data_IF_337119745438
#
_entry.id   IF_337119745438
#
_cell.length_a   1.000
_cell.length_b   1.000
_cell.length_c   1.000
_cell.angle_alpha   90.00
_cell.angle_beta   90.00
_cell.angle_gamma   90.00
#
_symmetry.space_group_name_H-M   'P 1'
#
loop_
_entity.id
_entity.type
_entity.pdbx_description
1 polymer ?
#
# COMPACT_ATOMS: atom_id res chain seq x y z
N UNK A 1 5.57 0.68 0.08
CA UNK A 1 5.83 0.08 1.11
C UNK A 1 5.26 -0.88 1.83
N UNK A 2 6.04 -1.74 2.40
CA UNK A 2 5.80 -3.20 3.00
C UNK A 2 4.48 -3.58 4.30
N UNK A 3 3.94 -4.22 3.64
CA UNK A 3 2.64 -4.99 4.88
C UNK A 3 3.63 -5.98 5.73
N UNK A 4 4.94 -6.16 5.49
CA UNK A 4 5.24 -7.43 6.46
C UNK A 4 4.87 -8.65 6.84
N UNK A 5 3.56 -8.99 6.40
CA UNK A 5 2.34 -10.24 5.90
C UNK A 5 3.89 -11.23 6.23
N UNK A 6 4.22 -11.09 5.53
CA UNK A 6 5.23 -12.70 5.55
C UNK A 6 5.83 -12.71 7.12
N UNK A 7 5.94 -12.10 8.52
CA UNK A 7 6.43 -12.30 9.57
C UNK A 7 5.24 -12.64 10.11
N UNK A 8 3.96 -12.98 9.67
CA UNK A 8 2.59 -13.99 10.33
C UNK A 8 2.52 -13.16 12.05
N UNK A 9 2.79 -11.68 12.20
CA UNK A 9 2.43 -11.38 13.82
C UNK A 9 1.04 -11.46 13.61
N UNK A 10 -0.38 -11.38 13.09
CA UNK A 10 -1.55 -11.50 12.83
C UNK A 10 -1.82 -10.58 11.90
N UNK A 11 -3.54 -10.96 12.34
CA UNK A 11 -4.30 -9.90 11.48
C UNK A 11 -4.14 -8.31 12.06
N UNK A 12 -4.25 -8.00 13.24
CA UNK A 12 -4.43 -6.83 13.66
C UNK A 12 -2.94 -5.77 13.28
N UNK A 13 -2.06 -6.87 13.39
CA UNK A 13 -0.78 -6.33 13.32
C UNK A 13 -0.63 -5.68 11.56
N UNK A 14 -0.98 -7.16 10.73
CA UNK A 14 -1.39 -6.35 9.44
C UNK A 14 -1.74 -5.15 8.78
N UNK A 15 -3.28 -5.16 9.78
CA UNK A 15 -4.25 -4.07 8.84
C UNK A 15 -2.98 -2.90 9.95
N UNK A 16 -2.95 -2.95 10.76
CA UNK A 16 -2.50 -1.42 11.48
C UNK A 16 -1.18 -1.01 10.92
N UNK A 17 -0.48 -2.05 10.18
CA UNK A 17 0.98 -1.99 9.42
C UNK A 17 0.50 -0.94 8.37
N UNK A 18 -0.73 -1.28 7.67
CA UNK A 18 -0.86 -0.39 6.49
C UNK A 18 -1.82 0.62 6.48
N UNK A 19 -2.60 0.24 7.26
CA UNK A 19 -3.48 1.09 7.39
C UNK A 19 -3.18 3.07 8.26
N UNK A 20 -2.26 2.75 9.19
CA UNK A 20 -1.23 3.35 10.52
C UNK A 20 -0.20 3.27 9.17
N UNK A 21 0.60 3.17 8.52
CA UNK A 21 1.84 3.41 7.88
C UNK A 21 2.37 4.89 7.58
N UNK A 22 3.71 5.13 8.43
CA UNK A 22 4.05 6.78 8.37
C UNK A 22 4.60 7.00 6.80
N UNK A 23 4.14 5.80 6.20
CA UNK A 23 4.82 6.92 4.12
C UNK A 23 3.68 6.43 3.89
N UNK A 24 2.23 5.83 4.37
CA UNK A 24 0.56 5.93 3.68
C UNK A 24 0.50 7.20 2.95
N UNK A 25 0.07 7.41 2.13
CA UNK A 25 -0.22 8.38 1.14
C UNK A 25 -0.21 8.30 -0.07
N UNK A 26 -0.87 9.67 -1.22
CA UNK A 26 -0.97 9.12 -2.54
C UNK A 26 0.26 8.54 -3.47
N UNK A 27 -0.06 7.54 -4.06
CA UNK A 27 0.82 7.25 -4.98
C UNK A 27 1.22 6.23 -4.32
N UNK A 28 1.14 5.47 -2.98
CA UNK A 28 1.63 4.78 -2.34
C UNK A 28 1.42 3.40 -2.74
N UNK A 29 2.51 2.44 -3.46
CA UNK A 29 2.61 0.77 -3.78
C UNK A 29 2.49 0.01 -2.26
N UNK A 30 1.53 -1.05 -2.30
CA UNK A 30 1.72 -1.78 -0.74
C UNK A 30 2.17 -2.96 -1.57
N UNK A 31 3.44 -3.20 -0.28
CA UNK A 31 3.55 -5.06 -1.08
C UNK A 31 2.92 -6.15 -0.23
N UNK A 32 2.26 -7.13 -0.64
CA UNK A 32 1.67 -8.49 -0.30
C UNK A 32 2.35 -9.27 -1.21
N UNK A 33 2.51 -10.66 -0.32
CA UNK A 33 2.72 -12.28 -0.96
C UNK A 33 1.36 -12.86 -0.74
N UNK A 34 1.31 -13.31 -1.70
CA UNK A 34 0.63 -14.15 -2.01
C UNK A 34 -0.26 -15.30 -0.93
N UNK A 35 0.67 -15.67 -0.77
CA UNK A 35 0.76 -17.22 0.24
C UNK A 35 1.12 -16.65 1.65
N UNK A 36 0.57 -15.47 2.36
CA UNK A 36 1.01 -14.64 3.84
C UNK A 36 -0.54 -15.97 4.16
N UNK A 37 0.06 -16.41 5.09
CA UNK A 37 -1.06 -17.15 6.68
C UNK A 37 -1.87 -15.86 6.64
N UNK A 38 -2.32 -15.17 6.99
CA UNK A 38 -2.47 -13.91 7.23
C UNK A 38 -3.69 -12.83 6.24
N UNK A 39 -3.49 -12.40 5.26
CA UNK A 39 -3.57 -11.59 4.27
C UNK A 39 -4.71 -12.15 3.53
N UNK A 40 -5.45 -13.15 3.72
CA UNK A 40 -6.53 -13.38 2.90
C UNK A 40 -7.88 -12.89 4.19
N UNK A 41 -7.18 -13.18 5.35
CA UNK A 41 -8.83 -12.30 6.56
C UNK A 41 -8.12 -11.35 6.82
N UNK A 42 -6.94 -10.69 7.06
CA UNK A 42 -6.97 -9.28 6.58
C UNK A 42 -7.12 -8.06 5.57
N UNK A 43 -7.28 -8.74 4.21
CA UNK A 43 -7.37 -7.36 3.11
C UNK A 43 -8.66 -7.21 3.09
N UNK A 44 -9.88 -7.56 3.38
CA UNK A 44 -11.05 -6.88 3.62
C UNK A 44 -11.25 -5.68 4.11
N UNK A 45 -11.06 -5.93 5.39
CA UNK A 45 -10.60 -4.63 6.13
C UNK A 45 -9.79 -3.54 5.98
N UNK A 46 -8.28 -4.23 5.20
CA UNK A 46 -7.51 -3.03 4.79
C UNK A 46 -8.07 -2.15 3.63
N UNK A 47 -8.66 -3.33 2.85
CA UNK A 47 -9.53 -2.44 1.50
C UNK A 47 -10.62 -1.76 2.09
N UNK A 48 -11.38 -1.86 2.79
CA UNK A 48 -12.31 -1.20 3.28
C UNK A 48 -11.76 0.20 4.26
N UNK A 49 -10.98 0.20 5.18
CA UNK A 49 -10.15 1.12 5.32
C UNK A 49 -8.76 2.43 4.77
N UNK A 50 -8.81 1.75 3.55
CA UNK A 50 -7.87 2.49 2.55
C UNK A 50 -8.84 3.28 2.15
N UNK A 51 -10.27 2.78 1.36
CA UNK A 51 -11.41 3.53 0.74
C UNK A 51 -12.07 4.42 1.81
N UNK A 52 -12.15 4.39 3.18
CA UNK A 52 -12.78 4.99 4.28
C UNK A 52 -11.90 6.24 4.26
N UNK A 53 -10.74 6.20 4.45
CA UNK A 53 -9.49 7.42 4.38
C UNK A 53 -9.81 8.11 3.07
N UNK A 54 -10.44 7.68 2.02
CA UNK A 54 -10.42 8.61 0.39
C UNK A 54 -9.20 8.25 -0.24
N UNK A 55 -9.21 6.80 0.03
CA UNK A 55 -7.73 6.10 -1.70
C UNK A 55 -8.81 5.29 -2.59
N UNK A 56 -8.76 5.82 -3.75
CA UNK A 56 -8.74 4.91 -4.66
C UNK A 56 -7.03 3.65 -5.07
N UNK A 57 -8.25 2.72 -4.80
CA UNK A 57 -7.37 1.36 -5.16
C UNK A 57 -6.83 1.15 -6.75
N UNK A 58 -5.72 1.42 -7.23
CA UNK A 58 -5.93 1.25 -8.99
C UNK A 58 -4.60 0.43 -9.31
N UNK A 59 -5.07 0.03 -10.81
CA UNK A 59 -4.26 -0.82 -11.07
C UNK A 59 -2.36 0.18 -11.07
N UNK A 60 -1.28 -0.62 -11.03
CA UNK A 60 0.11 0.47 -10.80
C UNK A 60 -0.01 0.60 -12.80
N UNK A 61 -0.71 0.62 -13.85
CA UNK A 61 -0.19 1.71 -14.90
C UNK A 61 -0.95 2.94 -15.05
N UNK A 62 -2.21 2.61 -14.01
CA UNK A 62 -2.18 4.24 -13.74
C UNK A 62 -1.74 4.95 -12.38
N UNK A 63 -0.96 4.83 -11.62
CA UNK A 63 -0.24 5.35 -10.82
C UNK A 63 1.01 5.85 -11.95
N UNK A 64 1.75 4.60 -12.58
CA UNK A 64 3.33 5.51 -13.71
C UNK A 64 2.76 6.86 -14.62
N UNK A 65 3.79 7.44 -14.09
CA UNK A 65 4.15 8.81 -14.78
C UNK A 65 5.19 8.91 -15.92
N UNK A 66 4.37 8.70 -17.05
CA UNK A 66 5.74 7.98 -18.61
C UNK A 66 6.41 9.30 -19.12
N UNK A 67 5.82 10.57 -18.41
CA UNK A 67 6.48 11.92 -18.86
C UNK A 67 6.70 12.69 -18.19
N UNK A 68 7.50 13.74 -18.54
CA UNK A 68 8.01 15.01 -17.46
C UNK A 68 7.69 15.05 -16.04
N UNK A 69 8.56 14.10 -15.58
CA UNK A 69 8.34 13.91 -14.11
C UNK A 69 9.92 13.32 -13.57
N UNK A 70 10.07 14.07 -12.28
CA UNK A 70 11.57 13.61 -11.72
C UNK A 70 10.99 12.81 -10.38
N UNK A 71 12.17 11.84 -9.57
CA UNK A 71 11.94 10.91 -8.47
C UNK A 71 12.55 11.77 -7.29
N UNK A 72 11.56 11.82 -6.50
CA UNK A 72 12.25 12.13 -4.91
C UNK A 72 13.18 11.55 -4.22
N UNK A 73 13.83 11.72 -3.43
CA UNK A 73 14.86 10.86 -2.55
C UNK A 73 13.82 9.61 -2.02
N UNK A 74 12.61 9.82 -1.60
CA UNK A 74 12.05 8.09 -1.18
C UNK A 74 11.61 7.42 -2.37
N UNK A 75 12.14 7.62 -3.89
CA UNK A 75 12.27 7.34 -5.00
C UNK A 75 10.48 7.03 -5.68
N UNK A 76 9.66 8.38 -4.98
CA UNK A 76 8.43 8.44 -5.41
C UNK A 76 8.50 9.87 -7.00
N UNK A 77 7.85 9.10 -8.10
CA UNK A 77 7.91 9.93 -9.10
C UNK A 77 6.83 11.18 -8.28
N UNK A 78 6.98 12.70 -9.41
CA UNK A 78 6.48 13.20 -9.01
C UNK A 78 6.86 14.19 -10.61
N UNK A 79 5.19 14.64 -10.88
CA UNK A 79 5.37 15.35 -12.19
C UNK A 79 5.76 16.79 -11.78
N UNK A 80 6.71 17.36 -12.79
CA UNK A 80 7.22 18.46 -12.85
C UNK A 80 6.73 19.93 -13.36
#
# INVERSE_FOLDING_TARGET
MDSLDWKEFGVEHEVNQVLNHKHLGNGSIILFHNDAKYTPKALDTIIKGLKEKGYEIVPISELIIKDNYYMDHEGRQKKN
#
